data_IF_210304688777
#
_entry.id   IF_210304688777
#
_cell.length_a   1.000
_cell.length_b   1.000
_cell.length_c   1.000
_cell.angle_alpha   90.00
_cell.angle_beta   90.00
_cell.angle_gamma   90.00
#
_symmetry.space_group_name_H-M   'P 1'
#
loop_
_entity.id
_entity.type
_entity.pdbx_description
1 polymer ?
#
# COMPACT_ATOMS: atom_id res chain seq x y z
N UNK A 1 1.05 4.83 5.40
CA UNK A 1 0.97 3.31 5.28
C UNK A 1 0.98 2.27 6.52
N UNK A 2 0.99 1.19 6.18
CA UNK A 2 1.37 0.57 7.75
C UNK A 2 2.19 0.25 8.01
N UNK A 3 2.59 0.08 9.50
CA UNK A 3 3.60 -0.28 9.93
C UNK A 3 4.23 -1.58 9.84
N UNK A 4 5.06 -2.70 9.84
CA UNK A 4 5.66 -3.66 9.45
C UNK A 4 5.88 -4.46 10.79
N UNK A 5 5.94 -3.96 12.00
CA UNK A 5 5.51 -4.58 13.27
C UNK A 5 4.70 -3.38 14.24
N UNK A 6 4.10 -4.01 15.00
CA UNK A 6 3.10 -3.00 16.12
C UNK A 6 4.09 -2.45 17.09
N UNK A 7 4.20 -1.43 16.84
CA UNK A 7 4.81 -0.78 18.25
C UNK A 7 4.98 -0.94 19.56
N UNK A 8 4.21 -2.00 19.76
CA UNK A 8 3.95 -2.39 21.29
C UNK A 8 5.40 -3.81 21.29
N UNK A 9 5.81 -4.30 20.01
CA UNK A 9 6.76 -5.64 20.19
C UNK A 9 7.69 -5.03 20.77
N UNK A 10 8.50 -5.71 21.35
CA UNK A 10 9.87 -5.28 21.84
C UNK A 10 10.64 -5.28 20.86
N UNK A 11 10.56 -5.67 19.39
CA UNK A 11 11.61 -5.49 18.74
C UNK A 11 11.11 -4.18 17.58
N UNK A 12 9.91 -3.74 18.13
CA UNK A 12 9.86 -2.26 17.32
C UNK A 12 11.44 -1.43 16.96
N UNK A 13 11.10 -1.04 15.77
CA UNK A 13 12.39 -0.03 15.42
C UNK A 13 11.57 0.69 14.46
N UNK A 14 10.54 1.61 14.80
CA UNK A 14 9.97 3.00 14.06
C UNK A 14 11.25 3.97 13.61
N UNK A 15 12.52 3.93 13.69
CA UNK A 15 13.16 4.79 12.93
C UNK A 15 14.66 4.12 11.58
N UNK A 16 14.07 4.74 10.69
CA UNK A 16 14.99 4.46 9.46
C UNK A 16 16.11 5.16 9.71
N UNK A 17 17.02 4.73 10.52
CA UNK A 17 18.07 5.57 10.40
C UNK A 17 19.70 4.71 10.59
N UNK A 18 20.67 5.36 10.82
CA UNK A 18 21.95 4.90 11.03
C UNK A 18 22.78 4.73 9.80
N UNK A 19 24.05 3.62 9.84
CA UNK A 19 23.87 2.84 8.94
C UNK A 19 23.33 1.72 8.50
N UNK A 20 24.15 0.71 7.53
CA UNK A 20 23.82 -0.11 6.65
C UNK A 20 23.52 -1.64 7.68
N UNK A 21 23.65 -1.84 9.17
CA UNK A 21 23.09 -2.59 10.00
C UNK A 21 21.98 -2.63 10.51
N UNK A 22 21.66 -0.94 10.90
CA UNK A 22 20.84 -0.59 11.92
C UNK A 22 19.70 -0.47 11.16
N UNK A 23 19.81 0.05 9.80
CA UNK A 23 18.89 0.19 8.52
C UNK A 23 18.03 -1.04 8.11
N UNK A 24 18.82 -2.10 7.76
CA UNK A 24 18.62 -3.32 7.62
C UNK A 24 17.69 -3.87 8.48
N UNK A 25 18.71 -4.11 10.16
CA UNK A 25 17.42 -4.49 10.99
C UNK A 25 16.09 -3.49 11.12
N UNK A 26 16.25 -2.17 10.98
CA UNK A 26 14.71 -1.85 11.05
C UNK A 26 13.72 -1.77 10.02
N UNK A 27 14.26 -2.46 8.88
CA UNK A 27 13.76 -2.47 7.44
C UNK A 27 12.23 -3.12 7.39
N UNK A 28 12.25 -3.91 8.05
CA UNK A 28 10.95 -4.76 8.37
C UNK A 28 10.71 -4.82 10.06
N UNK A 29 11.16 -4.25 10.84
CA UNK A 29 10.55 -4.22 12.09
C UNK A 29 10.03 -2.68 12.55
N UNK A 30 9.31 -2.27 11.90
CA UNK A 30 8.42 -1.20 12.64
C UNK A 30 8.38 -0.38 11.51
N UNK A 31 9.10 0.01 10.03
CA UNK A 31 9.07 0.86 9.25
C UNK A 31 7.80 0.85 8.38
N UNK A 32 7.48 2.01 7.63
CA UNK A 32 6.21 2.21 7.34
C UNK A 32 6.19 1.03 5.87
N UNK A 33 5.40 0.53 5.21
CA UNK A 33 5.15 0.28 3.97
C UNK A 33 4.29 0.94 3.27
N UNK A 34 4.05 1.54 2.12
CA UNK A 34 2.96 1.87 1.43
C UNK A 34 2.48 1.19 1.03
N UNK A 35 2.79 0.07 0.31
CA UNK A 35 2.00 -0.64 -0.39
C UNK A 35 1.45 -1.39 -0.26
N UNK A 36 1.99 -1.91 1.29
CA UNK A 36 0.52 -2.81 2.17
C UNK A 36 -0.64 -2.05 2.50
N UNK A 37 -0.62 -1.09 2.14
CA UNK A 37 -2.49 -0.11 1.82
C UNK A 37 -3.49 -0.83 1.04
N UNK A 38 -2.60 -1.41 -0.35
CA UNK A 38 -3.19 -1.72 -1.13
C UNK A 38 -3.78 -2.79 -0.84
N UNK A 39 -3.65 -4.41 -0.30
CA UNK A 39 -3.91 -5.49 -0.32
C UNK A 39 -5.17 -4.81 1.60
N UNK A 40 -4.77 -4.54 2.60
CA UNK A 40 -5.60 -3.86 3.20
C UNK A 40 -6.43 -3.68 3.09
N UNK A 41 -6.92 -2.33 2.48
CA UNK A 41 -7.75 -1.93 1.76
C UNK A 41 -8.60 -3.08 0.81
N UNK A 42 -8.16 -3.41 -0.12
CA UNK A 42 -9.23 -4.48 -0.49
C UNK A 42 -10.06 -5.79 0.49
N UNK A 43 -8.98 -5.83 1.64
CA UNK A 43 -9.55 -7.00 2.18
C UNK A 43 -10.48 -6.45 3.49
N UNK A 44 -9.85 -4.71 3.71
CA UNK A 44 -10.72 -3.84 4.82
C UNK A 44 -12.59 -4.13 3.80
N UNK A 45 -12.50 -3.83 2.59
CA UNK A 45 -13.57 -3.30 1.88
C UNK A 45 -14.79 -4.46 1.84
N UNK A 46 -13.60 -5.98 1.57
CA UNK A 46 -14.17 -7.33 1.02
C UNK A 46 -15.30 -7.60 2.57
N UNK A 47 -14.36 -7.54 3.98
CA UNK A 47 -14.89 -8.17 4.90
C UNK A 47 -15.95 -6.94 5.54
N UNK A 48 -15.97 -6.08 5.34
CA UNK A 48 -16.99 -5.09 5.63
C UNK A 48 -18.39 -5.21 4.26
N UNK A 49 -18.25 -6.06 3.67
CA UNK A 49 -19.45 -6.44 2.66
C UNK A 49 -19.09 -5.21 1.66
N UNK A 50 -18.51 -4.61 1.58
CA UNK A 50 -18.33 -3.43 0.34
C UNK A 50 -18.95 -1.77 0.64
N UNK A 51 -19.68 -1.80 1.78
CA UNK A 51 -19.83 -0.82 2.42
C UNK A 51 -19.88 0.67 2.23
N UNK A 52 -20.35 1.56 1.67
CA UNK A 52 -20.42 2.92 1.68
C UNK A 52 -19.17 3.70 2.79
N UNK A 53 -19.94 2.46 3.76
CA UNK A 53 -18.76 3.18 5.48
C UNK A 53 -17.43 2.90 5.07
N UNK A 54 -17.83 1.40 4.73
CA UNK A 54 -15.97 0.96 4.67
C UNK A 54 -15.07 1.51 3.49
N UNK A 55 -15.62 1.77 2.29
CA UNK A 55 -15.09 2.82 1.20
C UNK A 55 -15.03 4.14 1.82
N UNK A 56 -15.46 5.14 2.49
CA UNK A 56 -15.63 6.22 3.18
C UNK A 56 -13.92 5.74 4.44
N UNK A 57 -14.45 5.04 4.96
CA UNK A 57 -13.15 4.96 6.06
C UNK A 57 -12.05 4.35 4.98
N UNK A 58 -11.76 3.60 3.82
CA UNK A 58 -11.03 3.45 3.03
C UNK A 58 -10.46 4.70 2.46
N UNK A 59 -10.99 5.64 1.96
CA UNK A 59 -10.79 6.81 1.54
C UNK A 59 -9.76 7.72 2.85
N UNK A 60 -10.40 7.91 3.70
CA UNK A 60 -9.69 8.44 5.02
C UNK A 60 -8.50 7.84 5.28
N UNK A 61 -8.22 6.39 4.99
CA UNK A 61 -6.61 5.98 5.68
C UNK A 61 -5.80 5.87 4.54
N UNK A 62 -5.97 6.77 3.12
CA UNK A 62 -5.33 7.00 2.23
C UNK A 62 -5.11 8.13 1.99
N UNK A 63 -5.44 9.11 2.36
CA UNK A 63 -5.22 10.53 2.52
C UNK A 63 -4.16 11.29 3.15
N UNK A 64 -3.81 10.77 4.39
CA UNK A 64 -1.90 11.02 4.31
C UNK A 64 -0.75 10.26 2.90
N UNK A 65 -1.45 9.72 2.16
CA UNK A 65 -0.59 8.67 0.57
C UNK A 65 -0.47 9.98 -0.11
N UNK A 66 -1.99 10.20 -0.13
CA UNK A 66 -2.27 11.58 -0.79
C UNK A 66 -1.01 12.85 -0.69
N UNK A 67 -1.72 13.02 0.07
CA UNK A 67 -0.73 14.17 0.47
C UNK A 67 0.94 13.82 0.71
N UNK A 68 1.24 13.07 0.42
CA UNK A 68 2.64 12.27 0.01
C UNK A 68 2.93 12.29 -0.89
N UNK A 69 1.71 12.93 -2.52
CA UNK A 69 2.70 12.91 -3.34
C UNK A 69 2.93 14.34 -3.96
N UNK A 70 2.62 15.43 -2.67
CA UNK A 70 3.13 16.45 -3.01
C UNK A 70 4.86 16.73 -2.09
N UNK A 71 5.23 15.60 -1.37
CA UNK A 71 6.20 15.85 -0.36
C UNK A 71 7.32 14.29 -1.02
N UNK A 72 8.37 14.61 -0.75
CA UNK A 72 9.27 13.82 -0.56
C UNK A 72 9.85 13.25 -2.33
N UNK A 73 9.10 13.37 -3.15
CA UNK A 73 9.00 13.22 -4.58
C UNK A 73 7.80 13.61 -5.08
N UNK A 74 7.90 14.62 -5.92
CA UNK A 74 6.29 14.99 -6.91
C UNK A 74 5.79 13.99 -7.18
N UNK A 75 4.12 13.61 -7.14
CA UNK A 75 3.75 12.74 -8.37
C UNK A 75 4.37 11.41 -7.80
N UNK A 76 5.11 10.65 -7.08
CA UNK A 76 5.52 9.95 -6.44
C UNK A 76 5.11 9.16 -4.54
N UNK A 77 5.42 7.98 -4.86
CA UNK A 77 5.14 7.41 -3.50
C UNK A 77 6.33 6.46 -2.78
N UNK A 78 7.23 7.26 -1.53
CA UNK A 78 7.75 6.54 -1.07
C UNK A 78 8.35 5.02 -0.71
N UNK A 79 9.09 4.11 -1.01
CA UNK A 79 9.49 3.49 -0.80
C UNK A 79 9.03 2.45 0.50
N UNK A 80 9.37 3.42 1.72
CA UNK A 80 9.41 3.30 2.92
C UNK A 80 9.25 4.51 3.96
N UNK A 81 8.39 4.41 5.02
CA UNK A 81 8.48 5.78 5.81
C UNK A 81 9.06 5.50 6.68
N UNK A 82 9.77 6.31 7.72
CA UNK A 82 9.67 5.87 9.81
C UNK A 82 8.61 5.64 9.88
N UNK A 83 8.02 4.59 10.67
CA UNK A 83 6.81 4.39 11.85
C UNK A 83 6.42 5.02 13.00
N UNK A 84 7.80 6.20 13.31
CA UNK A 84 7.28 6.98 14.21
C UNK A 84 7.25 8.69 13.52
N UNK A 85 6.46 9.62 14.38
CA UNK A 85 6.41 10.51 13.86
C UNK A 85 7.09 11.36 14.43
N UNK A 86 7.81 12.53 13.01
CA UNK A 86 7.31 12.57 11.73
C UNK A 86 7.55 11.34 11.28
N UNK A 87 6.53 11.31 10.27
CA UNK A 87 6.95 9.96 9.05
C UNK A 87 8.08 10.30 7.92
N UNK A 88 8.75 10.51 7.93
CA UNK A 88 9.83 10.91 6.89
C UNK A 88 9.86 10.01 5.95
N UNK A 89 9.85 9.98 4.56
CA UNK A 89 9.95 9.50 3.26
C UNK A 89 11.57 8.91 3.56
N UNK A 90 11.61 8.02 3.27
CA UNK A 90 13.24 7.22 3.38
C UNK A 90 13.40 5.53 1.97
N UNK A 91 14.50 5.35 1.66
CA UNK A 91 14.65 4.34 0.86
C UNK A 91 14.40 5.19 -1.16
N UNK A 92 14.24 4.09 -1.50
CA UNK A 92 13.29 4.70 -2.59
C UNK A 92 12.76 5.95 -2.57
N UNK A 93 13.03 7.01 -3.80
CA UNK A 93 11.92 7.75 -3.70
C UNK A 93 10.68 7.95 -4.33
N UNK A 94 11.23 6.92 -5.13
CA UNK A 94 9.83 6.56 -6.16
C UNK A 94 9.85 5.10 -6.45
N UNK A 95 8.42 4.78 -6.09
CA UNK A 95 8.80 3.09 -6.18
C UNK A 95 7.67 2.65 -6.51
N UNK A 96 7.55 2.04 -7.33
CA UNK A 96 6.25 1.06 -8.65
C UNK A 96 5.24 0.67 -7.70
N UNK A 97 5.52 -0.19 -6.82
CA UNK A 97 4.65 -1.09 -5.87
C UNK A 97 4.00 0.08 -4.51
N UNK A 98 4.64 0.86 -4.44
CA UNK A 98 3.73 1.78 -3.63
C UNK A 98 2.31 2.84 -4.56
N UNK A 99 2.99 3.72 -5.64
CA UNK A 99 1.84 4.10 -6.30
C UNK A 99 1.02 3.18 -6.88
N UNK A 100 1.30 1.93 -7.32
CA UNK A 100 0.38 0.69 -8.18
C UNK A 100 -0.25 0.29 -7.14
N UNK A 101 -0.15 0.00 -5.84
CA UNK A 101 -1.12 -0.91 -4.91
C UNK A 101 -1.70 0.31 -3.97
N UNK A 102 -1.77 1.84 -4.35
CA UNK A 102 -2.53 2.74 -4.04
C UNK A 102 -3.46 3.38 -4.55
N UNK A 103 -2.99 3.09 -6.28
CA UNK A 103 -3.54 3.36 -7.00
C UNK A 103 -4.66 2.45 -7.28
N UNK A 104 -4.42 1.47 -7.15
CA UNK A 104 -5.37 0.07 -7.38
C UNK A 104 -6.04 -0.05 -6.83
N UNK A 105 -5.96 0.18 -4.88
CA UNK A 105 -7.02 -0.10 -4.46
C UNK A 105 -8.17 0.97 -4.33
N UNK A 106 -7.28 2.57 -4.61
CA UNK A 106 -8.66 3.27 -4.52
C UNK A 106 -9.31 3.65 -5.81
N UNK A 107 -8.97 3.15 -6.64
CA UNK A 107 -9.56 2.47 -7.79
C UNK A 107 -10.76 1.42 -8.14
N UNK A 108 -10.59 0.72 -7.12
CA UNK A 108 -11.08 -0.95 -7.68
C UNK A 108 -12.15 -0.65 -5.98
N UNK A 109 -11.72 -0.88 -4.83
CA UNK A 109 -12.11 -0.90 -3.71
C UNK A 109 -13.08 0.58 -3.44
N UNK A 110 -12.25 1.69 -3.32
CA UNK A 110 -12.67 2.80 -2.77
C UNK A 110 -13.64 3.38 -3.59
N UNK A 111 -13.69 3.34 -5.12
CA UNK A 111 -14.87 4.08 -6.00
C UNK A 111 -14.90 2.96 -6.57
N UNK A 112 -14.82 2.11 -6.36
CA UNK A 112 -15.70 0.70 -6.97
C UNK A 112 -15.49 0.45 -8.69
N UNK A 113 -14.57 0.83 -9.17
CA UNK A 113 -14.53 1.15 -10.42
C UNK A 113 -13.29 -1.05 -10.66
N UNK A 114 -13.85 -1.74 -10.39
CA UNK A 114 -13.19 -3.23 -10.95
C UNK A 114 -13.44 -3.60 -11.90
N UNK A 115 -12.24 -4.41 -12.37
CA UNK A 115 -12.18 -4.93 -13.86
C UNK A 115 -13.08 -5.56 -14.01
N UNK A 116 -13.93 -5.65 -15.14
CA UNK A 116 -15.10 -7.03 -15.56
C UNK A 116 -14.30 -7.97 -14.90
N UNK A 117 -14.79 -9.34 -14.79
CA UNK A 117 -14.19 -10.48 -15.03
C UNK A 117 -14.13 -11.17 -16.14
N UNK A 118 -13.04 -11.17 -17.18
CA UNK A 118 -13.01 -11.28 -18.26
C UNK A 118 -13.64 -12.97 -18.61
N UNK A 119 -14.63 -12.71 -19.71
CA UNK A 119 -15.26 -14.20 -19.94
C UNK A 119 -13.98 -15.63 -19.96
N UNK A 120 -14.05 -16.32 -19.30
CA UNK A 120 -13.23 -17.44 -19.51
C UNK A 120 -13.09 -17.83 -21.33
N UNK A 121 -11.82 -17.61 -21.60
CA UNK A 121 -11.24 -17.31 -22.51
C UNK A 121 -12.05 -18.89 -23.11
N UNK A 122 -12.65 -19.22 -24.42
CA UNK A 122 -12.53 -20.98 -24.47
C UNK A 122 -11.61 -21.17 -25.30
N UNK A 123 -10.73 -22.14 -24.74
CA UNK A 123 -9.95 -22.79 -25.84
C UNK A 123 -10.30 -22.74 -27.74
N UNK A 124 -10.11 -22.38 -28.71
CA UNK A 124 -11.28 -22.66 -29.77
C UNK A 124 -10.07 -23.77 -30.41
N UNK A 125 -10.87 -25.44 -30.27
CA UNK A 125 -10.31 -26.52 -30.51
C UNK A 125 -10.84 -26.84 -32.40
N UNK A 126 -9.95 -25.70 -32.72
CA UNK A 126 -10.30 -26.10 -34.53
C UNK A 126 -10.16 -27.72 -34.67
N UNK A 127 -11.12 -28.66 -34.75
CA UNK A 127 -11.14 -29.58 -35.40
C UNK A 127 -10.70 -29.50 -36.91
N UNK A 128 -9.31 -29.77 -37.32
CA UNK A 128 -8.97 -29.76 -38.84
C UNK A 128 -8.99 -31.75 -38.88
N UNK A 129 -10.37 -31.49 -40.20
CA UNK A 129 -10.61 -32.99 -40.44
C UNK A 129 -9.73 -32.85 -41.56
#
# INVERSE_FOLDING_TARGET
GLRSLSPSDPQYRGRYTGGPAERDAAYHQGTVWPWLMGPFITAYVKVNGGSTEARSQAAEWLKPLQEHLSDGGLGQISEILDGDAPQRPCGCIAQAWSVGEVLRAYVEDVKGFRPSAQAPVRPSITQTA
#
